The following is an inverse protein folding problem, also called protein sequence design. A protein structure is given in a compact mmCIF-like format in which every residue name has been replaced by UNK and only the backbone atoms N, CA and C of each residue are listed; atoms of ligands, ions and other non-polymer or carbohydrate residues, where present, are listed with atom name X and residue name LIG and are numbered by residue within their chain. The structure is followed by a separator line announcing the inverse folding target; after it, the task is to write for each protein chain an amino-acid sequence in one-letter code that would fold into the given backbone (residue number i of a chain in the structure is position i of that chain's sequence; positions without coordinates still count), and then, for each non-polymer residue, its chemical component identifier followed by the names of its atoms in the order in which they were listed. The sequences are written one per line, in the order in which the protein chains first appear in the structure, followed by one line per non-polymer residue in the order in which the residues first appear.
data_IF_772460436477
#
_entry.id   IF_772460436477
#
_cell.length_a   1.000
_cell.length_b   1.000
_cell.length_c   1.000
_cell.angle_alpha   90.00
_cell.angle_beta   90.00
_cell.angle_gamma   90.00
#
_symmetry.space_group_name_H-M   'P 1'
#
loop_
_entity.id
_entity.type
_entity.pdbx_description
1 polymer ?
#
# COMPACT_ATOMS: atom_id res chain seq x y z
N UNK A 1 24.74 -2.19 -33.11
CA UNK A 1 25.25 -1.91 -31.22
C UNK A 1 25.85 -0.29 -31.26
N UNK A 2 25.61 0.58 -32.72
CA UNK A 2 25.60 1.77 -32.69
C UNK A 2 24.44 2.48 -32.53
N UNK A 3 23.11 2.10 -32.87
CA UNK A 3 21.83 2.68 -32.91
C UNK A 3 21.58 2.49 -31.65
N UNK A 4 21.70 1.60 -30.77
CA UNK A 4 20.99 1.26 -28.96
C UNK A 4 21.37 2.22 -28.46
N UNK A 5 22.66 2.44 -28.73
CA UNK A 5 22.79 3.71 -27.87
C UNK A 5 22.13 5.19 -27.67
N UNK A 6 21.86 5.73 -28.65
CA UNK A 6 21.12 6.88 -28.48
C UNK A 6 19.46 6.39 -27.56
N UNK A 7 18.50 5.28 -27.95
CA UNK A 7 17.57 5.13 -26.88
C UNK A 7 17.75 5.31 -25.81
N UNK A 8 18.80 4.58 -24.80
CA UNK A 8 18.52 5.21 -23.62
C UNK A 8 18.59 5.97 -22.67
N UNK A 9 18.28 7.25 -23.41
CA UNK A 9 18.57 8.76 -23.16
C UNK A 9 16.96 9.43 -22.68
N UNK A 10 16.45 8.17 -22.64
CA UNK A 10 14.83 8.52 -22.52
C UNK A 10 13.79 7.66 -21.85
N UNK A 11 14.69 7.07 -20.87
CA UNK A 11 14.07 5.89 -19.89
C UNK A 11 13.95 6.61 -18.35
N UNK A 12 12.73 6.13 -17.85
CA UNK A 12 12.27 6.84 -16.61
C UNK A 12 12.99 5.82 -15.77
N UNK A 13 13.04 5.48 -14.38
CA UNK A 13 13.40 4.03 -13.49
C UNK A 13 12.66 2.98 -13.54
N UNK A 14 11.44 3.32 -14.09
CA UNK A 14 10.40 2.02 -14.11
C UNK A 14 10.85 1.50 -15.48
N UNK A 15 11.38 2.31 -16.73
CA UNK A 15 11.80 1.90 -17.85
C UNK A 15 12.89 1.41 -17.90
N UNK A 16 13.67 2.01 -17.30
CA UNK A 16 15.47 1.46 -16.97
C UNK A 16 15.22 0.13 -16.27
N UNK A 17 14.36 -0.29 -15.30
CA UNK A 17 14.64 -1.73 -14.36
C UNK A 17 14.10 -2.61 -15.40
N UNK A 18 12.89 -2.08 -16.26
CA UNK A 18 12.25 -2.83 -17.65
C UNK A 18 13.39 -3.18 -18.58
N UNK A 19 14.07 -2.21 -18.92
CA UNK A 19 15.54 -2.29 -20.31
C UNK A 19 16.40 -2.88 -19.61
N UNK A 20 16.70 -3.31 -18.15
CA UNK A 20 17.77 -3.90 -17.77
C UNK A 20 17.68 -4.99 -17.35
N UNK A 21 16.26 -5.55 -17.26
CA UNK A 21 15.77 -7.01 -17.04
C UNK A 21 15.67 -7.38 -18.52
N UNK A 22 16.06 -6.74 -19.45
CA UNK A 22 16.17 -7.15 -20.91
C UNK A 22 17.73 -7.22 -20.82
N UNK A 23 18.46 -6.68 -20.49
CA UNK A 23 19.98 -6.57 -20.60
C UNK A 23 20.54 -7.88 -19.61
N UNK A 24 19.66 -8.26 -18.63
CA UNK A 24 20.25 -9.10 -17.54
C UNK A 24 20.18 -10.50 -18.16
N UNK A 25 19.05 -10.92 -19.33
CA UNK A 25 18.52 -11.95 -19.66
C UNK A 25 20.03 -12.26 -20.68
N UNK A 26 20.15 -11.08 -21.75
CA UNK A 26 20.86 -11.32 -22.58
C UNK A 26 22.53 -12.06 -22.05
N UNK A 27 22.59 -11.80 -20.64
CA UNK A 27 24.35 -12.37 -20.35
C UNK A 27 24.45 -13.53 -20.01
N UNK A 28 23.02 -14.23 -19.82
CA UNK A 28 22.66 -15.28 -18.85
C UNK A 28 23.16 -16.80 -19.96
N UNK A 29 22.73 -16.51 -21.36
CA UNK A 29 22.29 -17.41 -22.14
C UNK A 29 23.79 -18.06 -22.61
N UNK A 30 24.64 -18.17 -22.08
CA UNK A 30 26.19 -18.97 -22.67
C UNK A 30 25.16 -20.27 -22.39
N UNK A 31 25.41 -21.37 -23.86
CA UNK A 31 24.84 -22.86 -24.08
C UNK A 31 26.32 -23.64 -23.48
N UNK A 32 26.07 -25.02 -22.64
CA UNK A 32 26.75 -25.71 -22.39
C UNK A 32 26.08 -26.58 -22.98
N UNK A 33 26.54 -27.22 -24.59
CA UNK A 33 26.30 -28.71 -25.31
C UNK A 33 24.69 -29.11 -25.48
N UNK A 34 24.68 -29.61 -26.64
CA UNK A 34 24.08 -29.73 -27.32
C UNK A 34 22.82 -30.87 -27.32
N UNK A 35 21.30 -31.15 -27.10
CA UNK A 35 20.78 -32.59 -27.69
C UNK A 35 20.17 -32.54 -28.87
N UNK A 36 20.28 -33.26 -29.73
CA UNK A 36 19.41 -33.75 -31.24
C UNK A 36 17.93 -33.80 -31.26
N UNK A 37 17.26 -33.20 -31.98
CA UNK A 37 16.35 -33.88 -32.34
C UNK A 37 15.50 -33.15 -33.84
N UNK A 38 15.72 -34.02 -34.66
CA UNK A 38 15.13 -34.34 -35.95
C UNK A 38 14.03 -33.50 -36.81
N UNK A 39 14.25 -33.04 -37.86
CA UNK A 39 13.43 -32.40 -38.78
C UNK A 39 12.09 -33.84 -39.13
N UNK A 40 10.86 -32.96 -39.11
CA UNK A 40 9.91 -33.68 -40.41
C UNK A 40 9.36 -32.80 -41.23
N UNK A 41 10.10 -32.54 -42.72
CA UNK A 41 9.14 -31.93 -43.43
C UNK A 41 7.67 -32.38 -43.72
N UNK A 42 6.85 -31.66 -44.90
CA UNK A 42 6.04 -31.81 -45.75
C UNK A 42 5.93 -30.70 -46.45
N UNK A 43 5.79 -30.92 -47.79
CA UNK A 43 5.22 -29.51 -48.72
C UNK A 43 3.79 -29.51 -49.54
N UNK A 44 3.79 -28.20 -50.04
CA UNK A 44 2.71 -28.42 -51.14
C UNK A 44 1.58 -26.97 -50.69
N UNK A 45 1.58 -26.25 -51.41
CA UNK A 45 1.33 -25.22 -52.35
C UNK A 45 0.05 -24.80 -52.67
N UNK A 46 -0.40 -23.77 -52.82
CA UNK A 46 -1.43 -23.28 -53.55
C UNK A 46 -1.83 -21.67 -53.20
N UNK A 47 -2.18 -20.28 -54.40
CA UNK A 47 -1.52 -19.17 -54.32
C UNK A 47 -2.82 -18.36 -54.37
N UNK A 48 -2.37 -17.35 -53.93
CA UNK A 48 -3.99 -16.36 -53.90
C UNK A 48 -4.39 -15.88 -52.20
N UNK A 49 -3.09 -15.07 -51.63
CA UNK A 49 -3.27 -13.73 -51.34
C UNK A 49 -2.00 -13.73 -50.17
N UNK A 50 -1.36 -11.76 -50.68
CA UNK A 50 -0.59 -11.60 -50.56
C UNK A 50 -0.05 -11.09 -48.99
N UNK A 51 -0.03 -12.16 -48.15
CA UNK A 51 -0.04 -11.94 -46.96
C UNK A 51 1.72 -11.79 -46.49
N UNK A 52 1.66 -9.80 -46.41
CA UNK A 52 2.70 -9.76 -45.54
C UNK A 52 2.88 -10.15 -43.67
N UNK A 53 3.13 -11.78 -43.78
CA UNK A 53 3.94 -12.30 -42.46
C UNK A 53 5.00 -11.68 -42.18
N UNK A 54 4.68 -10.79 -41.09
CA UNK A 54 5.99 -10.38 -40.40
C UNK A 54 6.63 -11.33 -39.61
N UNK A 55 7.56 -12.08 -40.64
CA UNK A 55 8.53 -13.02 -40.65
C UNK A 55 9.31 -12.47 -39.23
N UNK A 56 8.97 -12.75 -37.85
CA UNK A 56 9.43 -12.04 -36.57
C UNK A 56 8.83 -12.35 -35.89
N UNK A 57 7.99 -13.20 -35.51
CA UNK A 57 7.04 -14.22 -34.06
C UNK A 57 7.54 -15.68 -34.51
N UNK A 58 8.63 -15.94 -33.43
CA UNK A 58 8.95 -16.91 -33.48
C UNK A 58 9.92 -17.83 -33.82
N UNK A 59 11.07 -17.10 -34.20
CA UNK A 59 12.50 -17.65 -34.64
C UNK A 59 13.30 -18.95 -33.83
N UNK A 60 13.14 -19.58 -33.74
CA UNK A 60 13.52 -20.72 -33.07
C UNK A 60 15.08 -20.48 -32.65
N UNK A 61 15.79 -20.06 -33.52
CA UNK A 61 17.39 -20.31 -33.56
C UNK A 61 17.15 -19.12 -33.21
N UNK A 62 16.48 -17.53 -33.52
CA UNK A 62 17.39 -16.78 -32.57
C UNK A 62 17.06 -16.02 -31.33
N UNK A 63 15.79 -16.61 -31.14
CA UNK A 63 14.96 -16.02 -29.95
C UNK A 63 14.26 -15.11 -29.51
N UNK A 64 15.03 -13.99 -30.65
CA UNK A 64 14.41 -13.04 -30.71
C UNK A 64 13.20 -11.73 -30.16
N UNK A 65 12.40 -12.69 -30.23
CA UNK A 65 11.03 -12.28 -30.59
C UNK A 65 10.10 -13.15 -29.01
N UNK A 66 10.91 -14.01 -28.15
CA UNK A 66 10.57 -14.89 -27.04
C UNK A 66 9.88 -13.74 -26.02
N UNK A 67 8.46 -13.12 -25.73
CA UNK A 67 8.16 -12.97 -24.57
C UNK A 67 8.24 -14.17 -23.39
N UNK A 68 8.92 -13.28 -22.24
CA UNK A 68 8.61 -14.26 -21.26
C UNK A 68 8.22 -13.39 -19.98
N UNK A 69 7.56 -13.80 -19.73
CA UNK A 69 6.41 -13.03 -18.00
C UNK A 69 6.81 -13.49 -17.22
N UNK A 70 8.07 -12.56 -16.56
CA UNK A 70 8.58 -13.00 -15.15
C UNK A 70 7.48 -11.82 -14.39
N UNK A 71 6.93 -13.20 -13.42
CA UNK A 71 5.87 -12.92 -12.46
C UNK A 71 6.91 -12.33 -10.92
N UNK A 72 6.84 -11.26 -10.31
CA UNK A 72 7.46 -10.86 -9.28
C UNK A 72 6.41 -10.39 -8.05
N UNK A 73 6.48 -10.69 -6.83
CA UNK A 73 5.84 -10.22 -5.81
C UNK A 73 6.45 -8.65 -5.76
N UNK A 74 5.12 -8.09 -5.31
CA UNK A 74 5.35 -6.35 -5.42
C UNK A 74 5.58 -6.00 -4.11
N UNK A 75 6.94 -5.43 -3.93
CA UNK A 75 7.05 -5.26 -2.67
C UNK A 75 7.93 -4.03 -2.35
N UNK A 76 8.20 -3.35 -1.64
CA UNK A 76 9.33 -2.30 -1.49
C UNK A 76 10.01 -2.30 -0.60
N UNK A 77 11.60 -1.52 -0.99
CA UNK A 77 12.51 -1.92 -0.57
C UNK A 77 13.34 -0.50 -0.55
N UNK A 78 13.35 -0.07 0.52
CA UNK A 78 14.16 1.74 0.50
C UNK A 78 15.03 1.52 0.29
N UNK A 79 16.14 0.62 0.75
CA UNK A 79 17.83 0.48 0.45
C UNK A 79 17.47 -0.12 -0.32
N UNK A 80 17.69 -1.10 -1.63
CA UNK A 80 17.73 -1.51 -2.83
C UNK A 80 17.37 -0.32 -3.79
N UNK A 81 15.84 0.62 -3.24
CA UNK A 81 15.99 1.61 -4.77
C UNK A 81 16.44 2.65 -4.13
N UNK A 82 16.93 3.14 -3.37
CA UNK A 82 18.61 4.24 -3.03
C UNK A 82 19.43 3.47 -4.03
N UNK A 83 19.58 2.60 -3.77
CA UNK A 83 21.01 1.95 -3.99
C UNK A 83 20.82 1.96 -6.02
N UNK A 84 19.71 1.04 -6.19
CA UNK A 84 19.15 1.05 -7.93
C UNK A 84 19.33 2.59 -8.42
N UNK A 85 18.72 3.44 -7.81
CA UNK A 85 18.86 4.92 -8.64
C UNK A 85 20.51 5.22 -8.29
N UNK A 86 21.11 5.56 -7.50
CA UNK A 86 22.54 5.69 -7.50
C UNK A 86 23.16 5.17 -8.48
N UNK A 87 23.26 3.77 -9.11
CA UNK A 87 23.33 3.18 -9.94
C UNK A 87 22.99 3.98 -11.72
N UNK A 88 21.48 4.48 -11.47
CA UNK A 88 21.26 4.81 -12.40
C UNK A 88 21.95 6.33 -12.82
N UNK A 89 22.10 6.76 -11.50
CA UNK A 89 22.54 8.34 -12.11
C UNK A 89 23.97 8.37 -12.33
N UNK A 90 24.74 7.58 -12.06
CA UNK A 90 26.78 7.29 -12.18
C UNK A 90 26.11 6.95 -14.03
N UNK A 91 25.84 6.39 -14.15
CA UNK A 91 25.37 6.08 -15.34
C UNK A 91 25.33 6.69 -16.18
N UNK A 92 23.90 7.73 -15.65
CA UNK A 92 23.66 8.95 -17.16
C UNK A 92 24.66 10.25 -16.75
N UNK A 93 25.02 10.24 -15.88
CA UNK A 93 26.63 11.30 -15.48
C UNK A 93 27.93 10.63 -16.60
N UNK A 94 27.26 9.24 -16.57
CA UNK A 94 28.59 8.76 -17.56
C UNK A 94 30.11 8.85 -16.20
N UNK A 95 29.39 8.44 -15.47
CA UNK A 95 30.74 8.40 -14.05
C UNK A 95 31.32 6.77 -14.04
N UNK A 96 30.10 5.67 -14.25
CA UNK A 96 30.53 4.29 -14.40
C UNK A 96 29.92 3.88 -15.75
N UNK A 97 30.33 3.20 -16.15
CA UNK A 97 30.01 2.25 -17.40
C UNK A 97 28.85 1.03 -17.32
N UNK A 98 28.28 0.53 -18.39
CA UNK A 98 26.82 -0.27 -18.87
C UNK A 98 27.44 -1.73 -18.03
N UNK A 99 28.74 -2.38 -18.21
CA UNK A 99 28.81 -3.23 -18.00
C UNK A 99 29.24 -3.19 -16.34
N UNK A 100 29.86 -2.03 -15.92
CA UNK A 100 29.72 -2.13 -14.42
C UNK A 100 28.73 -1.67 -13.56
N UNK A 101 27.96 -1.11 -14.31
CA UNK A 101 26.27 -1.10 -13.23
C UNK A 101 25.55 -2.14 -13.25
N UNK A 102 25.84 -3.48 -14.53
CA UNK A 102 25.19 -4.70 -14.16
C UNK A 102 25.66 -5.83 -13.09
N UNK A 103 27.07 -5.48 -13.31
CA UNK A 103 27.48 -5.88 -12.06
C UNK A 103 27.36 -5.69 -11.15
N UNK A 104 26.86 -3.79 -10.60
CA UNK A 104 26.39 -3.45 -9.43
C UNK A 104 25.30 -3.91 -9.26
N UNK A 105 24.00 -3.57 -9.87
CA UNK A 105 22.75 -4.25 -9.90
C UNK A 105 22.73 -5.32 -9.76
N UNK A 106 23.38 -6.38 -10.25
CA UNK A 106 23.05 -8.00 -9.48
C UNK A 106 23.73 -7.93 -8.62
N UNK A 107 24.38 -7.60 -7.81
CA UNK A 107 25.51 -7.53 -6.38
C UNK A 107 24.15 -7.20 -5.45
N UNK A 108 23.21 -5.89 -5.88
CA UNK A 108 22.12 -5.40 -5.32
C UNK A 108 20.57 -6.02 -5.34
N UNK A 109 20.47 -6.57 -6.46
CA UNK A 109 19.33 -7.67 -6.31
C UNK A 109 19.84 -9.28 -5.86
N UNK A 110 20.54 -9.52 -5.71
CA UNK A 110 21.06 -10.72 -4.67
C UNK A 110 21.65 -10.43 -3.15
N UNK A 111 21.38 -9.21 -3.31
CA UNK A 111 21.55 -8.68 -2.08
C UNK A 111 20.55 -9.13 -0.89
N UNK A 112 20.86 -9.77 0.59
CA UNK A 112 19.97 -10.40 1.46
C UNK A 112 19.33 -8.91 2.28
N UNK A 113 17.75 -9.09 2.67
CA UNK A 113 17.27 -8.25 3.48
C UNK A 113 18.00 -7.84 4.71
N UNK A 114 18.15 -6.69 5.17
CA UNK A 114 19.03 -5.75 6.23
C UNK A 114 18.28 -6.03 7.18
N UNK A 115 16.90 -6.16 7.43
CA UNK A 115 16.13 -6.65 9.09
C UNK A 115 15.61 -7.82 8.76
N UNK A 116 16.22 -8.58 9.99
CA UNK A 116 15.42 -10.22 9.87
C UNK A 116 13.68 -10.22 10.28
N UNK A 117 13.02 -11.22 9.60
CA UNK A 117 11.52 -11.23 9.35
C UNK A 117 10.80 -11.14 11.05
N UNK A 118 11.82 -11.60 12.09
CA UNK A 118 11.30 -11.54 13.24
C UNK A 118 11.15 -9.98 14.04
N UNK A 119 12.11 -8.96 13.83
CA UNK A 119 12.68 -8.08 13.95
C UNK A 119 11.17 -7.73 13.30
N UNK A 120 10.87 -7.03 11.94
CA UNK A 120 10.13 -6.66 11.10
C UNK A 120 8.41 -6.97 11.92
N UNK A 121 8.23 -8.25 12.57
CA UNK A 121 6.86 -8.55 13.34
C UNK A 121 6.68 -7.85 14.01
N UNK A 122 7.87 -7.38 15.39
CA UNK A 122 7.89 -6.59 16.57
C UNK A 122 7.22 -5.46 16.03
N UNK A 123 8.21 -5.04 14.99
CA UNK A 123 7.91 -3.30 14.48
C UNK A 123 6.82 -3.45 13.95
N UNK A 124 5.95 -4.70 13.88
CA UNK A 124 4.92 -4.40 12.94
C UNK A 124 3.59 -4.19 14.35
N UNK A 125 4.02 -4.63 15.35
CA UNK A 125 3.46 -4.33 16.80
C UNK A 125 3.64 -2.69 17.10
N UNK A 126 4.50 -1.83 16.94
CA UNK A 126 5.16 -1.21 17.35
C UNK A 126 4.41 0.24 16.47
N UNK A 127 4.10 -0.54 15.03
CA UNK A 127 3.74 0.73 14.18
C UNK A 127 2.06 0.81 14.07
N UNK A 128 1.34 -0.41 14.46
CA UNK A 128 0.09 -0.58 14.86
C UNK A 128 -0.38 0.60 16.29
N UNK A 129 0.70 0.09 16.72
CA UNK A 129 0.20 1.01 18.37
C UNK A 129 0.77 2.65 18.32
N UNK A 130 1.60 3.01 17.04
CA UNK A 130 2.18 4.43 16.75
C UNK A 130 0.97 4.89 15.45
N UNK A 131 0.31 4.07 15.00
CA UNK A 131 -0.86 4.42 14.16
C UNK A 131 -2.20 4.93 14.98
N UNK A 132 -2.16 4.24 15.61
CA UNK A 132 -3.64 4.37 16.37
C UNK A 132 -4.02 6.15 16.68
N UNK A 133 -3.06 6.34 17.81
CA UNK A 133 -3.51 7.24 18.25
C UNK A 133 -3.41 8.89 17.94
N UNK A 134 -2.80 9.18 16.28
CA UNK A 134 -2.78 9.75 15.54
C UNK A 134 -4.03 9.74 14.15
N UNK A 135 -4.02 8.68 14.20
CA UNK A 135 -5.70 8.25 12.67
C UNK A 135 -6.94 7.98 13.69
N UNK A 136 -6.92 7.26 14.44
CA UNK A 136 -7.84 6.42 15.01
C UNK A 136 -7.90 7.05 16.52
N UNK A 137 -7.69 8.10 17.10
CA UNK A 137 -8.06 8.58 17.98
C UNK A 137 -7.91 7.88 19.49
N UNK A 138 -6.99 6.36 18.99
CA UNK A 138 -6.82 5.77 20.19
C UNK A 138 -6.23 6.11 21.78
N UNK A 139 -6.57 5.49 22.88
CA UNK A 139 -6.12 6.06 24.50
C UNK A 139 -5.51 5.33 24.25
N UNK A 140 -4.53 5.75 25.65
CA UNK A 140 -3.45 5.23 25.88
C UNK A 140 -3.21 3.72 26.33
N UNK A 141 -5.24 3.17 27.49
CA UNK A 141 -5.01 1.93 27.95
C UNK A 141 -5.52 1.27 26.53
N UNK A 142 -5.97 1.83 25.42
CA UNK A 142 -5.84 0.68 23.90
C UNK A 142 -4.55 0.14 23.28
N UNK A 143 -3.10 0.29 23.61
CA UNK A 143 -2.21 0.50 23.17
C UNK A 143 -1.43 -0.28 23.57
N UNK A 144 -1.54 -1.07 24.09
CA UNK A 144 -1.03 -2.18 24.39
C UNK A 144 -1.66 -3.68 23.69
N UNK A 145 -3.07 -3.38 23.25
CA UNK A 145 -4.05 -4.33 22.76
C UNK A 145 -3.60 -4.21 21.18
N UNK A 146 -3.93 -3.20 20.85
CA UNK A 146 -3.13 -2.82 19.68
C UNK A 146 -1.36 -3.42 19.35
N UNK A 147 -0.54 -3.18 20.08
CA UNK A 147 0.53 -4.02 20.07
C UNK A 147 0.34 -5.15 19.83
N UNK A 148 -0.05 -5.85 20.88
CA UNK A 148 -0.37 -7.38 20.26
C UNK A 148 -1.02 -7.80 18.80
N UNK A 149 -1.75 -6.82 18.93
CA UNK A 149 -2.74 -7.05 17.10
C UNK A 149 -1.76 -6.94 15.92
N UNK A 150 -0.71 -6.13 16.31
CA UNK A 150 -0.43 -5.77 15.11
C UNK A 150 1.11 -6.97 15.10
N UNK A 151 1.52 -7.34 16.05
CA UNK A 151 2.61 -8.40 16.56
C UNK A 151 1.41 -10.16 15.75
N UNK A 152 0.01 -10.30 15.72
CA UNK A 152 -0.34 -11.05 15.77
C UNK A 152 -0.39 -10.80 13.96
N UNK A 153 -0.71 -9.61 13.53
CA UNK A 153 -0.53 -9.58 12.22
C UNK A 153 0.54 -10.11 11.37
N UNK A 154 1.74 -9.04 12.14
CA UNK A 154 3.15 -9.69 11.30
C UNK A 154 3.36 -10.83 11.71
N UNK A 155 3.07 -11.90 12.25
CA UNK A 155 2.83 -13.59 11.96
C UNK A 155 2.24 -13.90 10.78
N UNK A 156 0.69 -13.37 11.20
CA UNK A 156 0.10 -14.12 9.63
C UNK A 156 0.84 -13.59 8.38
N UNK A 157 1.71 -12.22 8.43
CA UNK A 157 1.66 -11.42 6.91
C UNK A 157 3.46 -11.89 6.50
N UNK A 158 4.21 -12.02 7.50
CA UNK A 158 5.29 -12.07 7.28
C UNK A 158 5.85 -13.74 7.67
N UNK A 159 5.18 -14.83 8.33
CA UNK A 159 5.48 -15.66 8.58
C UNK A 159 4.52 -17.11 7.97
N UNK A 160 3.22 -16.50 8.05
CA UNK A 160 2.33 -17.81 7.74
C UNK A 160 2.02 -17.52 6.19
N UNK A 161 1.62 -16.05 5.41
CA UNK A 161 1.05 -16.11 4.58
C UNK A 161 2.59 -16.33 3.33
N UNK A 162 3.67 -16.38 3.31
CA UNK A 162 4.77 -17.02 2.62
C UNK A 162 4.84 -18.17 2.78
N UNK A 163 4.52 -19.22 3.24
CA UNK A 163 4.82 -20.98 3.33
C UNK A 163 3.54 -20.99 3.07
N UNK A 164 2.15 -20.21 2.47
CA UNK A 164 1.05 -21.51 1.42
C UNK A 164 0.69 -20.12 0.37
N UNK A 165 0.70 -20.80 -0.97
CA UNK A 165 0.24 -20.05 -1.95
C UNK A 165 -1.68 -19.25 -1.50
N UNK A 166 -2.14 -20.88 -0.79
CA UNK A 166 -3.42 -20.77 -0.49
C UNK A 166 -3.75 -19.90 0.17
N UNK A 167 -3.04 -19.60 1.07
CA UNK A 167 -2.84 -18.59 2.35
C UNK A 167 -3.03 -17.13 2.16
N UNK A 168 -1.77 -17.05 1.28
CA UNK A 168 -1.48 -15.33 0.68
C UNK A 168 -2.49 -15.10 0.14
N UNK A 169 -3.57 -15.80 -0.67
CA UNK A 169 -4.39 -15.26 -1.72
C UNK A 169 -5.94 -14.93 -0.70
N UNK A 170 -5.67 -15.34 0.54
CA UNK A 170 -6.85 -15.28 1.32
C UNK A 170 -6.50 -14.33 3.00
N UNK A 171 -4.86 -14.04 2.94
CA UNK A 171 -4.47 -13.43 4.54
C UNK A 171 -5.26 -12.36 4.36
N UNK A 172 -5.86 -11.69 3.83
CA UNK A 172 -6.45 -9.85 3.84
C UNK A 172 -7.71 -10.01 4.53
N UNK A 173 -8.84 -10.86 3.68
CA UNK A 173 -9.95 -11.32 4.55
C UNK A 173 -9.81 -12.42 5.97
N UNK A 174 -9.04 -13.19 5.66
CA UNK A 174 -8.98 -13.91 7.06
C UNK A 174 -8.62 -12.69 8.01
N UNK A 175 -7.32 -12.23 7.84
CA UNK A 175 -6.61 -11.41 8.98
C UNK A 175 -7.94 -10.26 9.29
N UNK A 176 -8.60 -9.87 8.69
CA UNK A 176 -9.72 -8.84 9.12
C UNK A 176 -10.92 -9.68 9.75
N UNK A 177 -10.96 -10.73 9.14
CA UNK A 177 -12.09 -11.48 10.22
C UNK A 177 -11.59 -11.48 11.49
N UNK A 178 -10.43 -12.38 11.41
CA UNK A 178 -10.31 -12.61 12.83
C UNK A 178 -10.33 -11.27 13.92
N UNK A 179 -9.20 -10.13 13.31
CA UNK A 179 -8.66 -9.17 13.77
C UNK A 179 -10.37 -8.14 14.31
N UNK A 180 -11.22 -8.38 13.30
CA UNK A 180 -12.36 -7.80 13.76
C UNK A 180 -13.18 -8.39 14.97
N UNK A 181 -13.21 -9.69 14.75
CA UNK A 181 -13.50 -10.51 15.53
C UNK A 181 -13.56 -10.32 17.12
N UNK A 182 -12.02 -10.38 17.33
CA UNK A 182 -11.38 -10.28 18.66
C UNK A 182 -11.35 -9.08 18.91
N UNK A 183 -11.52 -7.88 18.22
CA UNK A 183 -11.65 -6.38 18.69
C UNK A 183 -12.88 -5.84 18.81
N UNK A 184 -13.81 -6.77 18.47
CA UNK A 184 -15.25 -6.37 19.10
C UNK A 184 -15.18 -7.25 20.02
N UNK A 185 -14.81 -7.77 20.65
CA UNK A 185 -15.15 -8.81 21.52
C UNK A 185 -14.03 -7.89 23.01
N UNK A 186 -13.10 -7.65 22.46
CA UNK A 186 -12.31 -6.57 23.56
C UNK A 186 -12.98 -5.46 23.58
N UNK A 187 -13.68 -4.79 22.93
CA UNK A 187 -14.44 -3.60 23.04
C UNK A 187 -15.62 -3.72 23.41
N UNK A 188 -16.10 -5.13 23.66
CA UNK A 188 -17.05 -5.08 24.57
C UNK A 188 -17.04 -5.54 26.09
N UNK A 189 -16.29 -5.46 26.33
CA UNK A 189 -16.19 -5.64 27.71
C UNK A 189 -15.99 -4.20 28.79
N UNK A 190 -17.28 -4.32 29.63
CA UNK A 190 -17.60 -3.09 29.88
C UNK A 190 -17.01 -2.91 31.46
N UNK A 191 -16.46 -1.90 32.13
CA UNK A 191 -15.90 -1.28 33.18
C UNK A 191 -17.18 -0.33 33.94
N UNK A 192 -17.28 -0.64 35.17
CA UNK A 192 -18.13 0.20 35.98
C UNK A 192 -17.12 1.83 36.01
N UNK A 193 -17.77 2.59 35.74
CA UNK A 193 -17.17 3.60 35.91
C UNK A 193 -17.59 4.33 37.77
N UNK A 194 -16.77 5.71 37.92
CA UNK A 194 -17.60 5.85 39.06
C UNK A 194 -18.46 6.90 39.46
N UNK A 195 -19.12 7.17 38.06
CA UNK A 195 -20.43 8.22 37.94
C UNK A 195 -21.42 7.25 37.38
N UNK A 196 -21.40 6.22 37.88
CA UNK A 196 -23.12 5.26 37.50
C UNK A 196 -22.94 5.04 35.63
N UNK A 197 -22.60 5.30 35.02
CA UNK A 197 -22.26 5.48 33.62
C UNK A 197 -21.62 3.48 33.38
N UNK A 198 -21.80 3.21 32.37
CA UNK A 198 -21.43 1.57 32.14
C UNK A 198 -20.43 2.54 30.99
N UNK A 199 -19.58 2.03 30.96
CA UNK A 199 -18.32 3.25 29.50
C UNK A 199 -17.46 1.21 29.43
N UNK A 200 -17.23 1.19 27.96
CA UNK A 200 -16.33 0.37 27.14
C UNK A 200 -15.28 0.75 27.68
N UNK A 201 -14.44 -0.33 28.27
CA UNK A 201 -13.00 -0.37 28.46
C UNK A 201 -12.18 -0.25 27.93
N UNK A 202 -12.15 -0.87 26.63
CA UNK A 202 -11.55 -0.65 24.98
C UNK A 202 -12.28 -0.26 23.92
N UNK A 203 -11.65 0.43 23.64
CA UNK A 203 -12.44 1.04 22.06
C UNK A 203 -11.80 -0.07 21.11
N UNK A 204 -13.33 -0.17 20.35
CA UNK A 204 -13.42 -1.39 19.47
C UNK A 204 -12.86 -0.46 18.09
N UNK A 205 -13.49 0.74 17.64
CA UNK A 205 -12.66 1.41 16.59
C UNK A 205 -11.08 1.49 16.16
N UNK A 206 -10.43 2.13 17.35
CA UNK A 206 -9.35 2.09 17.63
C UNK A 206 -8.26 0.92 17.17
N UNK A 207 -8.83 -0.42 18.04
CA UNK A 207 -8.34 -1.92 18.25
C UNK A 207 -8.42 -2.08 16.85
N UNK A 208 -9.31 -2.69 16.29
CA UNK A 208 -9.56 -2.74 14.81
C UNK A 208 -8.86 -2.41 13.47
N UNK A 209 -9.70 -0.41 13.66
CA UNK A 209 -8.51 0.12 12.12
C UNK A 209 -7.10 0.46 12.18
N UNK A 210 -6.30 0.23 13.41
CA UNK A 210 -4.95 0.41 14.38
C UNK A 210 -4.58 -1.05 13.96
N UNK A 211 -4.97 -2.17 13.70
CA UNK A 211 -4.28 -3.33 13.27
C UNK A 211 -4.06 -3.80 11.70
N UNK A 212 -5.23 -3.34 11.49
CA UNK A 212 -5.73 -3.30 9.69
C UNK A 212 -4.23 -2.35 9.16
N UNK A 213 -4.25 -1.22 9.77
CA UNK A 213 -3.76 -0.10 9.05
C UNK A 213 -2.88 -0.31 8.28
N UNK A 214 -2.23 -1.05 8.69
CA UNK A 214 -0.11 -1.52 7.64
C UNK A 214 -0.64 -2.48 6.46
N UNK A 215 -1.57 -3.54 6.46
CA UNK A 215 -2.03 -4.31 5.60
C UNK A 215 -2.94 -3.97 4.01
N UNK A 216 -3.07 -2.70 4.47
CA UNK A 216 -3.85 -1.79 3.03
C UNK A 216 -2.64 -1.81 1.77
N UNK A 217 -3.20 -1.53 1.05
CA UNK A 217 -2.34 -1.45 0.14
C UNK A 217 -1.64 -0.15 -0.68
N UNK A 218 -1.30 0.63 -0.01
CA UNK A 218 -1.47 2.08 -0.02
C UNK A 218 0.18 2.45 -1.33
N UNK A 219 0.87 1.67 -1.08
CA UNK A 219 1.88 2.07 -2.44
C UNK A 219 1.19 1.50 -3.32
N UNK A 220 0.78 0.20 -3.65
CA UNK A 220 -0.18 -0.39 -4.65
C UNK A 220 -0.74 1.10 -5.10
N UNK A 221 -1.80 1.40 -4.31
CA UNK A 221 -2.71 2.56 -5.05
C UNK A 221 -1.91 3.93 -5.66
N UNK A 222 -0.57 3.95 -4.83
CA UNK A 222 0.07 5.63 -4.83
C UNK A 222 0.51 5.11 -6.79
N UNK A 223 1.52 3.69 -6.55
CA UNK A 223 2.23 4.04 -7.67
C UNK A 223 1.36 3.76 -9.01
N UNK A 224 0.37 3.06 -8.68
CA UNK A 224 -1.01 2.99 -9.24
C UNK A 224 -1.62 4.09 -10.11
N UNK A 225 -1.54 5.18 -9.27
CA UNK A 225 -1.91 6.56 -9.87
C UNK A 225 -1.33 7.06 -10.46
N UNK A 226 -0.08 6.96 -9.93
CA UNK A 226 1.50 8.01 -10.73
C UNK A 226 1.26 7.30 -12.10
N UNK A 227 1.40 5.96 -12.07
CA UNK A 227 1.55 4.86 -13.49
C UNK A 227 0.65 5.95 -14.34
N UNK A 228 -1.26 5.83 -14.24
CA UNK A 228 -2.00 6.18 -14.40
C UNK A 228 -1.80 7.69 -15.66
N UNK A 229 -1.44 8.44 -14.56
CA UNK A 229 -1.28 9.85 -15.03
C UNK A 229 0.01 9.94 -15.60
N UNK A 230 1.07 8.96 -16.03
CA UNK A 230 1.80 9.20 -17.14
C UNK A 230 1.85 8.53 -17.98
N UNK A 231 0.35 8.37 -18.44
CA UNK A 231 0.08 7.69 -19.57
C UNK A 231 0.12 6.30 -19.72
N UNK A 232 0.96 4.97 -18.80
CA UNK A 232 1.01 4.13 -18.88
C UNK A 232 -0.29 3.09 -17.78
N UNK A 233 -1.27 3.20 -19.18
CA UNK A 233 -2.59 3.09 -18.72
C UNK A 233 -3.17 1.96 -18.26
N UNK A 234 -2.19 0.56 -18.99
CA UNK A 234 -2.18 -0.77 -18.88
C UNK A 234 -2.15 -0.97 -17.68
N UNK A 235 -0.51 -0.61 -17.02
CA UNK A 235 -0.06 -1.18 -15.89
C UNK A 235 -0.07 -0.64 -14.47
N UNK A 236 -0.74 0.52 -15.06
CA UNK A 236 -1.65 1.88 -13.80
C UNK A 236 -3.32 1.08 -13.48
N UNK A 237 -3.57 1.11 -14.45
CA UNK A 237 -5.13 0.59 -14.23
C UNK A 237 -5.74 -0.68 -13.73
N UNK A 238 -4.73 -1.87 -14.08
CA UNK A 238 -4.76 -3.33 -13.24
C UNK A 238 -4.16 -3.48 -12.24
N UNK A 239 -3.40 -2.60 -11.50
CA UNK A 239 -3.00 -2.75 -10.37
C UNK A 239 -4.07 -1.48 -9.43
N UNK A 240 -4.82 -0.74 -9.88
CA UNK A 240 -5.85 0.45 -9.03
C UNK A 240 -7.15 -0.73 -9.40
N UNK A 241 -7.62 -1.46 -10.09
CA UNK A 241 -8.31 -2.40 -9.86
C UNK A 241 -8.51 -3.53 -8.98
N UNK A 242 -6.87 -4.12 -9.00
CA UNK A 242 -6.57 -4.45 -7.63
C UNK A 242 -6.12 -4.19 -6.17
N UNK A 243 -6.42 -2.89 -6.41
CA UNK A 243 -6.41 -2.19 -4.89
C UNK A 243 -7.78 -2.04 -4.84
N UNK A 244 -8.69 -1.83 -5.47
CA UNK A 244 -9.59 -1.57 -5.43
C UNK A 244 -10.46 -2.51 -4.88
N UNK A 245 -10.49 -3.90 -5.22
CA UNK A 245 -10.73 -5.24 -5.23
C UNK A 245 -10.35 -5.71 -4.02
N UNK A 246 -9.14 -5.37 -3.23
CA UNK A 246 -8.22 -5.91 -1.72
C UNK A 246 -9.42 -5.20 -0.94
N UNK A 247 -9.31 -3.83 -0.76
CA UNK A 247 -9.98 -3.28 -0.42
C UNK A 247 -11.39 -3.17 0.16
N UNK A 248 -12.46 -4.07 -0.90
CA UNK A 248 -13.46 -4.68 -0.80
C UNK A 248 -13.12 -6.22 0.03
N UNK A 249 -12.83 -6.74 -0.47
CA UNK A 249 -12.23 -8.37 0.52
C UNK A 249 -12.21 -7.64 2.21
N UNK A 250 -11.28 -6.89 2.04
CA UNK A 250 -10.86 -5.76 3.49
C UNK A 250 -12.29 -5.92 4.31
N UNK A 251 -13.13 -5.31 3.68
CA UNK A 251 -14.35 -4.28 4.26
C UNK A 251 -15.40 -5.67 4.44
N UNK A 252 -15.56 -6.36 3.51
CA UNK A 252 -16.15 -7.78 3.71
C UNK A 252 -15.82 -8.61 5.04
N UNK A 253 -14.56 -8.96 5.07
CA UNK A 253 -13.49 -9.54 6.41
C UNK A 253 -14.30 -8.49 7.54
N UNK A 254 -14.02 -6.67 7.78
CA UNK A 254 -14.53 -6.57 9.19
C UNK A 254 -16.16 -6.99 8.64
N UNK A 255 -16.73 -6.91 7.91
CA UNK A 255 -18.43 -6.74 8.33
C UNK A 255 -18.82 -8.16 8.74
N UNK A 256 -18.22 -8.84 8.08
CA UNK A 256 -18.40 -10.59 8.72
C UNK A 256 -17.62 -10.79 10.34
N UNK A 257 -16.65 -10.51 10.45
CA UNK A 257 -16.17 -10.40 11.62
C UNK A 257 -16.61 -10.03 12.96
N UNK A 258 -17.07 -8.61 12.66
CA UNK A 258 -18.09 -7.78 13.41
C UNK A 258 -19.04 -8.49 13.75
N UNK A 259 -20.00 -8.97 12.67
CA UNK A 259 -21.24 -9.96 12.75
C UNK A 259 -21.38 -11.00 13.68
N UNK A 260 -20.16 -11.76 13.21
CA UNK A 260 -20.16 -13.23 13.69
C UNK A 260 -20.13 -12.68 15.24
N UNK A 261 -19.12 -11.82 15.37
CA UNK A 261 -19.28 -11.69 17.58
C UNK A 261 -20.39 -10.88 17.73
N UNK A 262 -21.10 -10.05 16.87
CA UNK A 262 -22.32 -9.26 17.39
C UNK A 262 -23.41 -10.55 17.44
N UNK A 263 -23.39 -11.83 16.62
CA UNK A 263 -24.67 -12.80 16.84
C UNK A 263 -24.33 -13.34 17.95
N UNK A 264 -22.94 -13.42 19.03
CA UNK A 264 -22.70 -14.43 19.95
C UNK A 264 -23.09 -13.23 21.17
N UNK A 265 -23.09 -12.52 21.52
CA UNK A 265 -22.41 -11.41 22.45
C UNK A 265 -23.78 -10.56 22.19
N UNK A 266 -25.20 -10.46 23.22
CA UNK A 266 -26.12 -9.74 23.25
C UNK A 266 -25.79 -7.96 23.37
N UNK A 267 -24.96 -8.03 24.61
CA UNK A 267 -23.92 -6.82 25.13
C UNK A 267 -23.23 -6.53 23.97
N UNK A 268 -22.89 -6.34 22.78
CA UNK A 268 -21.71 -6.33 21.96
C UNK A 268 -21.76 -4.95 21.77
N UNK A 269 -20.75 -4.29 21.72
CA UNK A 269 -20.42 -2.98 21.45
C UNK A 269 -20.61 -2.75 19.70
N UNK A 270 -21.93 -1.62 19.73
CA UNK A 270 -21.89 -0.65 18.86
C UNK A 270 -21.55 0.76 18.84
N UNK A 271 -21.01 0.70 18.97
CA UNK A 271 -20.37 2.07 19.48
C UNK A 271 -18.83 2.00 18.43
N UNK A 272 -19.15 3.55 17.57
CA UNK A 272 -18.06 3.70 16.49
C UNK A 272 -17.40 4.83 17.11
N UNK A 273 -17.54 5.37 17.98
CA UNK A 273 -16.27 6.55 18.25
C UNK A 273 -15.81 6.10 19.73
N UNK A 274 -14.55 6.77 20.02
CA UNK A 274 -13.94 6.34 21.45
C UNK A 274 -14.69 7.11 22.30
N UNK A 275 -14.86 6.76 23.45
CA UNK A 275 -15.40 7.36 24.61
C UNK A 275 -14.07 8.66 24.79
N UNK A 276 -14.30 9.77 25.35
CA UNK A 276 -13.16 10.90 25.73
C UNK A 276 -12.78 10.51 26.86
N UNK A 277 -13.17 9.91 28.03
CA UNK A 277 -12.59 9.07 29.00
C UNK A 277 -11.40 8.55 29.16
N UNK A 278 -10.05 8.89 29.64
CA UNK A 278 -8.97 7.92 29.54
C UNK A 278 -7.85 8.86 28.43
N UNK A 279 -8.41 9.99 27.33
CA UNK A 279 -8.01 10.37 26.77
C UNK A 279 -6.17 11.47 27.19
N UNK A 280 -5.38 11.51 26.30
CA UNK A 280 -3.93 11.77 26.59
C UNK A 280 -4.13 13.03 27.53
N UNK A 281 -5.06 14.06 27.58
CA UNK A 281 -5.03 15.49 28.53
C UNK A 281 -4.72 16.57 27.33
N UNK A 282 -3.51 16.56 27.01
CA UNK A 282 -3.13 17.21 25.30
C UNK A 282 -3.37 17.14 23.94
N UNK A 283 -4.49 17.59 22.86
CA UNK A 283 -4.87 17.35 21.95
C UNK A 283 -3.15 17.09 21.32
N UNK A 284 -2.08 17.89 21.20
CA UNK A 284 -1.05 17.38 20.41
C UNK A 284 -0.03 16.58 20.57
N UNK A 285 0.01 16.13 21.50
CA UNK A 285 0.83 14.86 22.52
C UNK A 285 0.71 13.49 21.53
N UNK A 286 -0.82 12.83 21.41
CA UNK A 286 -0.74 11.60 20.87
C UNK A 286 -0.73 11.80 19.10
N UNK A 287 -0.27 12.81 18.64
CA UNK A 287 -0.59 13.03 17.22
C UNK A 287 0.97 13.41 16.76
N UNK A 288 1.26 14.18 17.04
CA UNK A 288 2.87 14.25 16.74
C UNK A 288 4.34 13.72 16.46
N UNK A 289 4.42 13.07 18.25
CA UNK A 289 5.57 11.93 18.31
C UNK A 289 4.85 10.50 17.88
N UNK A 290 3.40 10.40 17.99
CA UNK A 290 3.70 9.14 16.90
C UNK A 290 3.37 8.81 15.93
N UNK A 291 3.61 10.31 14.78
CA UNK A 291 3.41 10.21 13.03
C UNK A 291 5.12 10.10 13.10
N UNK A 292 6.22 10.59 14.19
CA UNK A 292 7.16 10.54 13.85
C UNK A 292 7.55 8.78 14.33
N UNK A 293 6.98 8.14 15.51
CA UNK A 293 7.36 7.23 15.73
C UNK A 293 7.01 6.19 14.59
N UNK A 294 5.87 6.32 13.97
CA UNK A 294 5.36 5.43 12.74
C UNK A 294 6.18 5.43 11.64
N UNK A 295 6.68 6.59 11.46
CA UNK A 295 7.88 6.59 10.30
C UNK A 295 8.82 6.12 10.28
N UNK A 296 9.51 5.87 11.79
CA UNK A 296 10.30 5.38 11.59
C UNK A 296 10.13 3.75 12.19
N UNK A 297 9.34 3.13 12.31
CA UNK A 297 8.95 1.94 12.32
C UNK A 297 8.66 1.27 10.60
N UNK A 298 7.84 2.28 9.79
CA UNK A 298 8.02 2.15 8.05
C UNK A 298 9.16 2.05 7.84
N UNK A 299 10.61 3.24 8.04
CA UNK A 299 11.58 2.92 7.68
C UNK A 299 12.11 1.18 7.89
N UNK A 300 11.93 0.44 9.15
CA UNK A 300 12.67 -0.60 9.47
C UNK A 300 11.76 -1.49 8.35
N UNK A 301 10.13 -1.59 8.63
CA UNK A 301 9.35 -2.31 7.96
C UNK A 301 10.20 -2.50 6.39
N UNK A 302 10.30 -1.27 5.72
CA UNK A 302 10.59 -1.43 4.35
C UNK A 302 11.95 -1.50 3.82
N UNK A 303 12.91 -1.79 4.88
CA UNK A 303 14.16 -2.02 5.06
C UNK A 303 15.36 -0.82 4.53
N UNK A 304 14.54 0.33 5.10
CA UNK A 304 15.42 1.40 4.72
C UNK A 304 16.53 1.88 5.60
N UNK A 305 17.25 2.75 4.87
CA UNK A 305 18.26 2.92 5.71
C UNK A 305 18.26 4.23 6.68
N UNK A 306 19.36 4.19 7.81
CA UNK A 306 18.74 4.83 9.30
C UNK A 306 19.06 6.56 8.82
N UNK A 307 20.37 6.85 7.85
CA UNK A 307 20.69 8.15 7.58
C UNK A 307 19.78 8.85 6.46
N UNK A 308 18.24 8.20 6.20
CA UNK A 308 17.89 8.81 5.63
C UNK A 308 16.35 9.42 6.56
N UNK A 309 16.39 8.64 7.66
CA UNK A 309 15.49 8.78 8.50
C UNK A 309 15.11 10.26 9.27
N UNK A 310 15.78 10.96 9.03
CA UNK A 310 15.73 12.88 9.41
C UNK A 310 14.95 13.43 8.56
N UNK A 311 15.27 13.32 7.04
CA UNK A 311 14.51 13.77 5.92
C UNK A 311 12.85 13.20 5.53
N UNK A 312 13.26 11.62 5.61
CA UNK A 312 11.49 10.67 6.02
C UNK A 312 10.56 11.72 7.12
N UNK A 313 11.47 11.82 8.52
CA UNK A 313 10.26 12.36 9.39
C UNK A 313 9.93 13.76 8.95
N UNK A 314 10.53 14.71 8.58
CA UNK A 314 10.81 16.14 8.40
C UNK A 314 9.37 16.30 7.44
N UNK A 315 9.64 15.15 6.25
CA UNK A 315 8.58 15.41 5.14
C UNK A 315 7.73 14.96 5.51
N UNK A 316 7.37 13.69 6.11
CA UNK A 316 6.17 12.99 6.42
C UNK A 316 5.19 13.59 7.79
N UNK A 317 5.98 14.29 8.85
CA UNK A 317 5.46 15.75 9.36
C UNK A 317 5.05 16.84 8.87
N UNK A 318 5.61 17.44 8.13
CA UNK A 318 5.44 18.49 7.32
C UNK A 318 3.77 18.58 6.76
N UNK A 319 3.23 17.04 6.19
CA UNK A 319 2.43 16.72 5.31
C UNK A 319 1.68 16.59 6.04
N UNK A 320 1.73 15.72 7.36
CA UNK A 320 0.54 15.10 8.61
C UNK A 320 0.30 16.45 9.45
N UNK A 321 0.88 17.57 9.37
CA UNK A 321 0.65 18.79 10.58
C UNK A 321 -0.44 19.57 9.16
N UNK A 322 -0.21 19.58 7.97
CA UNK A 322 -0.95 19.97 6.63
C UNK A 322 -2.62 19.39 6.91
N UNK A 323 -2.39 18.26 6.63
CA UNK A 323 -3.35 17.38 6.89
C UNK A 323 -4.58 17.54 7.65
N UNK A 324 -4.16 17.75 9.14
CA UNK A 324 -4.43 18.00 10.48
C UNK A 324 -4.90 19.25 10.27
N UNK A 325 -4.56 20.67 10.45
CA UNK A 325 -5.03 21.62 9.78
C UNK A 325 -6.28 21.77 9.24
N UNK A 326 -5.96 21.50 8.15
CA UNK A 326 -7.52 21.37 6.46
C UNK A 326 -8.12 20.35 7.35
N UNK A 327 -7.92 19.42 7.66
CA UNK A 327 -9.19 18.56 8.65
C UNK A 327 -10.04 19.08 9.08
N UNK A 328 -9.36 19.85 9.99
CA UNK A 328 -10.07 20.67 11.86
C UNK A 328 -10.98 21.67 10.59
N UNK A 329 -10.41 22.34 9.60
CA UNK A 329 -11.13 23.75 8.70
C UNK A 329 -12.09 23.28 7.93
N UNK A 330 -12.14 22.02 7.37
CA UNK A 330 -12.98 21.41 6.34
C UNK A 330 -14.14 20.26 6.47
N UNK A 331 -13.88 19.60 7.67
CA UNK A 331 -14.16 18.39 8.54
C UNK A 331 -13.92 17.30 7.94
N UNK A 332 -13.56 16.00 8.72
CA UNK A 332 -12.95 14.84 8.37
C UNK A 332 -13.79 14.08 7.18
N UNK A 333 -14.73 14.37 6.56
CA UNK A 333 -15.54 13.57 5.09
C UNK A 333 -14.80 13.95 4.16
N UNK A 334 -13.80 15.47 4.06
CA UNK A 334 -13.62 15.83 2.53
C UNK A 334 -12.08 15.36 2.55
N UNK A 335 -11.71 14.49 1.36
CA UNK A 335 -10.40 14.50 0.93
C UNK A 335 -9.60 15.16 0.44
N UNK A 336 -9.74 16.30 0.64
CA UNK A 336 -9.46 17.91 0.28
C UNK A 336 -7.60 17.83 1.18
N UNK A 337 -8.15 17.62 2.42
CA UNK A 337 -6.68 17.30 3.43
C UNK A 337 -6.04 16.37 3.14
N UNK A 338 -6.26 14.82 2.44
CA UNK A 338 -5.22 14.67 1.82
C UNK A 338 -4.53 14.90 0.51
N UNK A 339 -5.39 15.68 0.15
CA UNK A 339 -4.57 16.08 -1.41
C UNK A 339 -3.81 17.52 -1.14
N UNK A 340 -4.16 18.44 -0.05
CA UNK A 340 -3.07 18.99 0.41
C UNK A 340 -1.89 18.40 0.99
N UNK A 341 -2.04 17.75 1.86
CA UNK A 341 -0.83 17.31 2.93
C UNK A 341 -0.36 16.19 1.48
N UNK A 342 -0.74 15.67 0.83
CA UNK A 342 0.13 14.85 -0.34
C UNK A 342 0.88 16.06 -1.10
N UNK A 343 0.29 17.30 -1.74
CA UNK A 343 1.11 18.21 -2.04
C UNK A 343 2.45 18.79 -1.34
N UNK A 344 1.66 18.88 0.14
CA UNK A 344 3.03 19.62 0.86
C UNK A 344 4.47 18.64 0.85
N UNK A 345 3.69 17.30 1.38
CA UNK A 345 4.79 16.11 0.90
C UNK A 345 5.89 16.12 -0.59
N UNK A 346 4.95 16.26 -1.38
CA UNK A 346 5.54 16.55 -3.15
C UNK A 346 6.20 17.85 -2.88
N UNK A 347 5.57 18.79 -2.20
CA UNK A 347 6.35 19.88 -2.68
C UNK A 347 8.05 20.06 -1.69
N UNK A 348 8.14 19.52 -0.51
CA UNK A 348 9.16 19.27 0.53
C UNK A 348 10.13 18.16 -0.39
N UNK A 349 9.39 17.07 -0.94
CA UNK A 349 10.56 16.34 -1.64
C UNK A 349 11.04 16.33 -2.91
N UNK A 350 10.49 17.15 -3.66
CA UNK A 350 11.22 17.79 -4.83
C UNK A 350 11.68 18.94 -4.22
N UNK A 351 11.47 19.44 -3.30
CA UNK A 351 12.78 20.52 -2.92
C UNK A 351 14.10 20.08 -2.91
N UNK A 352 13.94 18.92 -1.46
CA UNK A 352 15.03 17.95 -1.40
C UNK A 352 15.53 17.45 -2.24
N UNK A 353 15.12 16.56 -3.13
CA UNK A 353 15.87 16.20 -4.45
C UNK A 353 16.41 17.44 -5.12
N UNK A 354 16.06 18.99 -5.24
CA UNK A 354 16.68 20.11 -5.80
C UNK A 354 17.85 20.11 -5.35
N UNK A 355 18.10 20.66 -3.97
CA UNK A 355 18.66 21.15 -3.17
C UNK A 355 20.01 20.16 -2.50
N UNK A 356 19.81 18.71 -2.01
CA UNK A 356 20.64 18.23 -1.77
C UNK A 356 20.75 16.75 -2.47
N UNK A 357 20.73 16.74 -3.71
CA UNK A 357 20.63 15.53 -4.87
C UNK A 357 20.61 14.12 -3.89
N UNK A 358 19.30 14.32 -3.39
CA UNK A 358 18.87 13.58 -2.25
C UNK A 358 17.72 12.16 -3.78
N UNK A 359 17.05 11.54 -3.11
CA UNK A 359 16.06 10.73 -3.70
C UNK A 359 14.99 11.54 -3.22
N UNK A 360 14.78 12.04 -4.21
CA UNK A 360 12.71 12.30 -3.47
C UNK A 360 11.93 11.72 -3.50
N UNK A 361 11.96 10.18 -4.42
CA UNK A 361 11.55 8.80 -4.24
C UNK A 361 11.24 8.12 -2.85
N UNK A 362 12.26 8.15 -2.16
CA UNK A 362 12.59 6.92 -1.30
C UNK A 362 11.67 7.83 0.00
N UNK A 363 12.01 9.50 0.03
CA UNK A 363 11.91 10.34 0.95
C UNK A 363 10.39 10.64 1.26
N UNK A 364 9.51 10.40 -0.03
CA UNK A 364 8.62 10.88 0.01
C UNK A 364 7.49 9.70 0.49
N UNK A 365 7.79 8.36 0.59
CA UNK A 365 7.19 7.39 0.49
C UNK A 365 6.25 7.33 2.05
N UNK A 366 7.12 7.48 3.00
CA UNK A 366 6.94 7.46 4.35
C UNK A 366 5.90 8.37 4.76
N UNK A 367 5.68 9.54 4.23
CA UNK A 367 4.62 10.36 4.58
C UNK A 367 3.39 9.97 3.52
N UNK A 368 3.36 9.36 2.75
CA UNK A 368 2.05 8.92 1.79
C UNK A 368 1.40 7.89 2.98
N UNK A 369 2.56 7.19 3.63
CA UNK A 369 1.79 5.94 4.23
C UNK A 369 1.42 6.73 5.70
N UNK A 370 1.39 7.68 5.96
CA UNK A 370 0.59 8.11 7.07
C UNK A 370 -0.63 8.96 6.64
N UNK A 371 -0.25 9.60 5.39
CA UNK A 371 -1.79 9.73 4.93
C UNK A 371 -3.01 8.84 4.59
N UNK A 372 -2.41 7.69 4.01
CA UNK A 372 -3.68 6.61 3.57
C UNK A 372 -4.15 5.44 4.87
N UNK A 373 -3.42 5.75 6.05
CA UNK A 373 -5.16 5.66 7.22
C UNK A 373 -5.64 6.74 8.10
N UNK A 374 -5.09 7.71 7.62
CA UNK A 374 -5.93 9.19 7.44
C UNK A 374 -7.34 8.79 6.93
N UNK A 375 -7.26 9.05 5.89
CA UNK A 375 -7.84 8.67 4.90
C UNK A 375 -9.07 7.64 5.00
N UNK A 376 -8.35 6.45 5.29
CA UNK A 376 -9.50 5.30 5.98
C UNK A 376 -10.31 5.75 7.09
N UNK A 377 -9.82 6.28 8.14
CA UNK A 377 -10.39 6.81 9.27
C UNK A 377 -11.55 8.04 8.98
N UNK A 378 -11.42 8.54 7.88
CA UNK A 378 -12.37 9.30 7.48
C UNK A 378 -13.57 8.67 6.57
N UNK A 379 -13.41 7.46 5.95
CA UNK A 379 -14.33 6.98 5.00
C UNK A 379 -15.25 6.50 5.54
N UNK A 380 -15.62 5.85 6.91
CA UNK A 380 -16.76 5.25 7.44
C UNK A 380 -16.67 3.48 7.29
N UNK A 381 -15.49 2.91 7.07
CA UNK A 381 -15.40 1.31 7.06
C UNK A 381 -16.30 0.79 7.80
N UNK A 382 -15.95 0.84 8.67
CA UNK A 382 -16.14 0.30 10.26
C UNK A 382 -17.14 0.70 10.81
N UNK A 383 -17.23 1.90 10.58
CA UNK A 383 -19.40 2.76 10.67
C UNK A 383 -20.55 1.64 10.06
N UNK A 384 -19.59 1.35 8.98
CA UNK A 384 -20.72 0.57 7.37
C UNK A 384 -20.91 -1.08 8.31
N UNK A 385 -19.82 -1.80 8.50
CA UNK A 385 -19.96 -2.92 9.45
C UNK A 385 -20.19 -3.22 10.22
N UNK A 386 -20.27 -2.25 11.25
CA UNK A 386 -21.17 -2.66 12.77
C UNK A 386 -22.85 -2.06 12.04
N UNK A 387 -22.90 -0.76 11.67
CA UNK A 387 -24.48 -0.60 11.23
C UNK A 387 -25.12 -2.06 10.49
N UNK A 388 -24.47 -2.41 9.35
CA UNK A 388 -24.88 -3.86 8.97
C UNK A 388 -24.63 -5.34 9.38
N UNK A 389 -24.21 -5.33 10.52
CA UNK A 389 -24.05 -6.51 11.53
C UNK A 389 -25.07 -6.06 12.18
N UNK A 390 -25.73 -5.05 12.88
CA UNK A 390 -26.79 -4.66 14.32
C UNK A 390 -28.07 -4.48 13.41
N UNK A 391 -28.13 -4.16 11.80
CA UNK A 391 -29.43 -4.63 11.22
C UNK A 391 -29.75 -6.08 11.09
N UNK A 392 -28.39 -6.77 11.05
CA UNK A 392 -28.52 -8.18 10.56
C UNK A 392 -28.88 -9.06 12.28
N UNK A 393 -28.09 -8.61 13.09
CA UNK A 393 -28.91 -8.83 14.37
C UNK A 393 -30.30 -8.68 14.57
N UNK A 394 -30.97 -7.68 14.58
CA UNK A 394 -32.34 -6.58 14.81
C UNK A 394 -33.50 -7.49 13.71
N UNK A 395 -33.16 -7.91 12.75
CA UNK A 395 -33.56 -8.69 11.53
C UNK A 395 -33.66 -10.32 12.57
N UNK A 396 -32.76 -10.44 12.99
CA UNK A 396 -32.87 -12.28 13.75
C UNK A 396 -33.45 -12.30 14.61
N UNK A 397 -33.73 -11.59 15.37
CA UNK A 397 -34.47 -11.13 16.98
C UNK A 397 -35.54 -11.15 16.44
N UNK A 398 -36.16 -10.44 15.52
CA UNK A 398 -37.26 -9.95 14.92
C UNK A 398 -38.17 -10.94 14.68
N UNK A 399 -37.15 -11.93 13.48
CA UNK A 399 -37.67 -13.15 13.01
C UNK A 399 -37.94 -14.36 13.67
N UNK A 400 -36.90 -14.46 14.94
CA UNK A 400 -37.68 -15.60 15.92
C UNK A 400 -39.14 -14.89 16.55
N UNK A 401 -39.47 -14.02 16.35
CA UNK A 401 -40.27 -13.40 17.59
C UNK A 401 -41.68 -13.30 16.35
N UNK A 402 -41.40 -13.07 14.89
CA UNK A 402 -42.96 -13.18 14.11
C UNK A 402 -42.58 -13.70 13.01
N UNK A 403 -43.34 -14.49 12.59
CA UNK A 403 -43.21 -15.52 11.39
C UNK A 403 -43.63 -14.70 10.26
N UNK A 404 -42.85 -13.95 9.76
CA UNK A 404 -43.27 -12.87 8.84
C UNK A 404 -41.75 -12.72 8.18
N UNK A 405 -41.46 -13.36 6.62
CA UNK A 405 -40.99 -12.83 6.03
C UNK A 405 -40.91 -11.40 5.44
N UNK A 406 -40.14 -10.24 5.83
CA UNK A 406 -40.15 -9.26 5.28
C UNK A 406 -39.12 -9.29 3.68
N UNK A 407 -39.45 -9.23 3.41
CA UNK A 407 -38.36 -9.16 1.93
C UNK A 407 -37.34 -8.22 1.44
N UNK A 408 -36.55 -8.31 1.49
CA UNK A 408 -35.52 -8.21 2.36
C UNK A 408 -34.35 -6.93 0.98
N UNK A 409 -35.06 -5.45 1.09
CA UNK A 409 -33.84 -4.31 0.46
C UNK A 409 -32.71 -4.72 0.77
N UNK A 410 -31.86 -5.20 -0.28
CA UNK A 410 -30.53 -5.27 -0.54
C UNK A 410 -29.49 -4.13 -0.47
N UNK A 411 -31.16 -3.20 -1.11
CA UNK A 411 -29.97 -1.99 -1.40
C UNK A 411 -29.03 -1.48 -0.57
N UNK A 412 -29.70 -1.04 0.99
CA UNK A 412 -28.53 -1.12 1.97
C UNK A 412 -27.26 -1.23 2.43
N UNK A 413 -27.57 -2.86 2.20
CA UNK A 413 -26.13 -3.72 2.84
C UNK A 413 -25.05 -3.83 1.65
N UNK A 414 -25.34 -3.18 0.72
CA UNK A 414 -24.79 -3.39 -0.98
C UNK A 414 -23.42 -2.37 -0.70
N UNK A 415 -24.24 -0.99 -0.19
CA UNK A 415 -23.39 0.28 -0.26
C UNK A 415 -22.33 0.07 1.06
N UNK A 416 -22.89 -0.10 2.14
CA UNK A 416 -21.58 -0.67 3.14
C UNK A 416 -20.09 -1.00 2.56
N UNK A 417 -20.25 -1.87 2.32
CA UNK A 417 -18.71 -2.69 1.97
C UNK A 417 -18.17 -1.99 0.53
N UNK A 418 -19.05 -1.57 -0.23
CA UNK A 418 -18.34 -0.46 -1.45
C UNK A 418 -17.94 0.68 -0.92
N UNK A 419 -18.33 1.30 0.56
CA UNK A 419 -17.36 2.56 0.84
C UNK A 419 -15.91 2.44 1.31
N UNK A 420 -15.88 0.99 1.22
CA UNK A 420 -13.94 1.03 1.55
C UNK A 420 -13.24 1.13 0.44
N UNK A 421 -13.68 0.67 -0.82
CA UNK A 421 -13.34 0.07 -2.25
C UNK A 421 -13.23 1.94 -2.41
N UNK A 422 -14.24 2.61 -2.78
CA UNK A 422 -14.59 4.15 -3.16
C UNK A 422 -13.15 5.05 -1.95
N UNK A 423 -13.29 4.79 -0.82
CA UNK A 423 -12.50 5.43 -0.12
C UNK A 423 -11.27 5.65 -0.62
N UNK A 424 -11.11 4.02 -0.55
CA UNK A 424 -8.84 4.09 -0.75
C UNK A 424 -8.98 4.85 -2.34
N UNK A 425 -9.92 4.76 -3.26
CA UNK A 425 -9.71 5.12 -4.22
C UNK A 425 -9.47 6.55 -4.60
N UNK A 426 -10.63 7.30 -3.71
CA UNK A 426 -10.94 8.73 -3.24
C UNK A 426 -9.87 9.52 -2.99
N UNK A 427 -8.51 8.67 -1.59
CA UNK A 427 -8.10 8.69 -1.20
C UNK A 427 -6.71 8.92 -1.88
N UNK A 428 -6.49 8.43 -3.33
CA UNK A 428 -5.23 8.17 -3.62
C UNK A 428 -5.89 9.00 -4.74
N UNK A 429 -6.72 9.07 -5.31
CA UNK A 429 -6.72 10.49 -6.36
C UNK A 429 -6.33 11.58 -5.79
N UNK A 430 -6.44 11.92 -4.89
CA UNK A 430 -6.22 13.24 -3.79
C UNK A 430 -4.64 13.08 -3.73
N UNK A 431 -4.00 12.02 -2.91
CA UNK A 431 -2.82 11.52 -3.16
C UNK A 431 -2.11 12.33 -4.20
N UNK A 432 -2.63 11.75 -5.34
CA UNK A 432 -1.61 12.11 -6.95
C UNK A 432 -1.77 13.30 -7.46
N UNK A 433 -2.99 13.73 -7.19
CA UNK A 433 -3.45 15.10 -7.39
C UNK A 433 -2.41 16.26 -6.95
N UNK A 434 -2.14 15.68 -5.51
CA UNK A 434 -1.16 16.55 -4.49
C UNK A 434 0.18 16.68 -5.11
N UNK A 435 0.61 15.08 -5.57
CA UNK A 435 1.88 15.07 -5.98
C UNK A 435 2.26 15.89 -7.18
N UNK A 436 1.42 15.21 -7.60
CA UNK A 436 1.43 15.79 -9.41
C UNK A 436 1.79 17.52 -9.40
N UNK A 437 0.74 18.43 -8.96
CA UNK A 437 0.75 19.74 -8.78
C UNK A 437 1.85 20.17 -7.94
N UNK A 438 2.45 20.02 -6.71
CA UNK A 438 3.86 19.68 -6.27
C UNK A 438 4.71 19.72 -7.57
N UNK A 439 4.85 18.90 -8.29
CA UNK A 439 5.95 18.47 -9.03
C UNK A 439 5.42 19.27 -10.25
N UNK A 440 4.53 19.96 -10.78
CA UNK A 440 4.30 20.79 -11.60
C UNK A 440 4.52 22.17 -11.19
N UNK A 441 4.97 22.58 -9.97
CA UNK A 441 5.13 24.09 -9.26
C UNK A 441 6.70 23.73 -8.97
N UNK A 442 7.54 23.03 -8.43
CA UNK A 442 9.03 22.94 -8.85
C UNK A 442 9.44 22.85 -10.21
N UNK A 443 9.10 22.20 -10.95
CA UNK A 443 9.58 22.02 -12.43
C UNK A 443 8.80 22.41 -13.53
N UNK A 444 8.36 23.52 -13.73
CA UNK A 444 7.07 23.91 -14.16
C UNK A 444 7.75 23.60 -15.85
N UNK A 445 8.75 23.86 -16.46
CA UNK A 445 9.28 23.42 -17.76
C UNK A 445 10.02 22.35 -17.96
N UNK A 446 9.49 21.31 -17.00
CA UNK A 446 10.29 19.85 -17.00
C UNK A 446 12.17 20.05 -17.37
N UNK A 447 12.43 18.88 -16.55
CA UNK A 447 13.76 18.45 -16.85
C UNK A 447 14.58 18.00 -18.16
N UNK A 448 15.58 18.68 -18.86
CA UNK A 448 15.79 18.45 -20.63
C UNK A 448 16.03 17.59 -20.52
N UNK A 449 16.50 16.61 -19.23
CA UNK A 449 17.48 15.23 -19.51
C UNK A 449 17.28 14.09 -18.07
N UNK A 450 15.39 14.50 -17.88
CA UNK A 450 15.52 13.66 -17.20
C UNK A 450 13.49 13.07 -17.25
N UNK A 451 13.58 11.98 -17.23
CA UNK A 451 12.04 11.16 -17.14
C UNK A 451 11.62 11.66 -15.92
N UNK A 452 10.14 11.69 -15.81
CA UNK A 452 9.37 12.21 -14.99
C UNK A 452 8.97 11.10 -13.51
N UNK A 453 10.14 10.52 -13.74
CA UNK A 453 10.61 9.69 -12.08
C UNK A 453 11.93 9.57 -12.35
N UNK A 454 12.88 11.06 -12.46
CA UNK A 454 13.93 11.17 -12.38
C UNK A 454 14.46 12.15 -10.96
N UNK A 455 13.18 11.59 -9.96
CA UNK A 455 13.22 12.97 -8.54
C UNK A 455 13.58 11.76 -7.28
#
# INVERSE_FOLDING_TARGET
MYHRAFSIRKLGVSDFLGALSILQELVYDQPDQPSTARRHSSPGLGPGLQRRECEGFDDPTTRTTEVKLVRVDQGIDLGHLEDTHDVYKNVIHDEIGVEEATVELDKILNSKPRFNKWIIVMVYGIASAAVGPFAFNARPIDMPMIFLYGILLGILHQVIAPRSELYSNVFEVSASVLTSFIARGLGSITWDVPNGNREYLFCFSAISQSSIALILPGYTVLSSSLELQSHRLVAGSIRMVYAFIYSLFLGYGITVGTTIYGLIDPSASSDVLCPSTGDWGNEYAPRFPFVAGFVLCLLVINQGRWKQAPVMLFIAESGFVVTYFVTQRIGPSSQVANTVGAFTIGVMGNLYSRLWHGHAATSILPGIFVLVPSGLAASGPLLSGIKSSDETRHNISTAINHSSYTEYSVEDSQIYTADLGFGMVQVSIGITVGLFVAALLIYPFGKRRGGLFSF
#
